data_IF_073161980924
#
_entry.id   IF_073161980924
#
_cell.length_a   1.000
_cell.length_b   1.000
_cell.length_c   1.000
_cell.angle_alpha   90.00
_cell.angle_beta   90.00
_cell.angle_gamma   90.00
#
_symmetry.space_group_name_H-M   'P 1'
#
loop_
_entity.id
_entity.type
_entity.pdbx_description
1 polymer ?
#
# COMPACT_ATOMS: atom_id res chain seq x y z
N UNK A 1 -15.93 23.36 -5.22
CA UNK A 1 -14.72 22.18 -6.03
C UNK A 1 -15.78 21.30 -6.49
N UNK A 2 -15.53 21.10 -8.32
CA UNK A 2 -16.30 19.59 -8.21
C UNK A 2 -15.78 18.41 -7.82
N UNK A 3 -16.19 17.11 -7.85
CA UNK A 3 -16.42 15.80 -7.44
C UNK A 3 -14.76 15.07 -8.00
N UNK A 4 -14.64 15.83 -9.39
CA UNK A 4 -13.46 15.22 -10.13
C UNK A 4 -11.88 16.02 -9.80
N UNK A 5 -12.45 17.42 -9.04
CA UNK A 5 -11.33 17.92 -8.04
C UNK A 5 -10.66 17.44 -6.94
N UNK A 6 -11.95 16.94 -6.40
CA UNK A 6 -11.65 16.89 -4.86
C UNK A 6 -10.80 15.24 -4.94
N UNK A 7 -11.63 14.27 -6.04
CA UNK A 7 -10.43 13.35 -6.35
C UNK A 7 -9.04 13.06 -6.75
N UNK A 8 -8.99 14.30 -7.54
CA UNK A 8 -7.58 15.02 -8.21
C UNK A 8 -6.54 15.04 -7.02
N UNK A 9 -7.22 16.42 -6.47
CA UNK A 9 -6.49 16.66 -4.67
C UNK A 9 -6.07 15.92 -3.98
N UNK A 10 -6.97 14.36 -4.09
CA UNK A 10 -6.47 13.80 -2.72
C UNK A 10 -5.43 12.88 -3.51
N UNK A 11 -5.14 12.19 -4.69
CA UNK A 11 -4.56 11.82 -5.14
C UNK A 11 -3.22 12.18 -5.28
N UNK A 12 -3.13 13.61 -5.76
CA UNK A 12 -2.17 14.74 -5.85
C UNK A 12 -1.18 14.41 -4.33
N UNK A 13 -2.54 14.54 -3.20
CA UNK A 13 -1.77 14.97 -1.78
C UNK A 13 -1.05 12.95 -1.21
N UNK A 14 -1.65 12.10 -2.08
CA UNK A 14 -0.55 10.71 -2.02
C UNK A 14 -0.08 10.57 -2.42
N UNK A 15 0.82 11.25 -3.91
CA UNK A 15 1.80 11.32 -4.38
C UNK A 15 2.87 11.98 -3.30
N UNK A 16 2.29 13.39 -2.97
CA UNK A 16 3.54 13.71 -2.54
C UNK A 16 3.87 13.41 -0.97
N UNK A 17 2.75 12.32 -0.36
CA UNK A 17 2.86 11.85 0.71
C UNK A 17 3.71 10.86 0.87
N UNK A 18 3.92 10.30 -0.18
CA UNK A 18 4.80 9.14 -1.02
C UNK A 18 6.32 9.56 -1.47
N UNK A 19 6.73 10.87 -1.81
CA UNK A 19 7.99 11.42 -2.34
C UNK A 19 8.49 11.93 -0.98
N UNK A 20 7.41 12.45 -0.04
CA UNK A 20 8.06 12.98 1.06
C UNK A 20 8.63 11.38 2.15
N UNK A 21 8.12 10.25 2.22
CA UNK A 21 8.67 9.29 2.43
C UNK A 21 10.31 8.78 2.54
N UNK A 22 11.03 8.24 3.46
CA UNK A 22 12.12 8.31 3.42
C UNK A 22 12.61 7.60 2.03
N UNK A 23 13.91 7.59 1.66
CA UNK A 23 14.19 6.47 0.62
C UNK A 23 14.24 5.02 0.96
N UNK A 24 14.39 4.36 0.04
CA UNK A 24 13.81 2.69 0.32
C UNK A 24 15.52 2.23 0.91
N UNK A 25 14.94 1.22 1.84
CA UNK A 25 15.95 0.34 2.14
C UNK A 25 17.35 -0.19 1.18
N UNK A 26 18.25 -0.95 1.23
CA UNK A 26 19.24 -1.52 0.38
C UNK A 26 18.15 -2.68 -0.33
N UNK A 27 18.22 -3.12 -1.35
CA UNK A 27 17.80 -4.32 -2.41
C UNK A 27 17.70 -5.26 -0.78
N UNK A 28 19.09 -5.69 -0.27
CA UNK A 28 19.64 -7.19 0.26
C UNK A 28 18.75 -6.54 1.57
N UNK A 29 18.28 -5.19 2.40
CA UNK A 29 17.12 -5.25 3.55
C UNK A 29 15.85 -5.66 2.71
N UNK A 30 15.61 -5.59 1.88
CA UNK A 30 13.91 -5.32 1.46
C UNK A 30 13.99 -6.95 0.74
N UNK A 31 14.76 -7.61 0.42
CA UNK A 31 14.84 -9.04 0.34
C UNK A 31 14.95 -9.79 1.57
N UNK A 32 15.54 -9.75 2.25
CA UNK A 32 16.06 -10.18 3.62
C UNK A 32 14.48 -9.88 4.66
N UNK A 33 14.15 -8.68 4.37
CA UNK A 33 12.76 -8.43 5.55
C UNK A 33 11.06 -9.18 4.82
N UNK A 34 11.58 -9.17 3.53
CA UNK A 34 10.49 -9.93 2.25
C UNK A 34 10.16 -10.98 3.03
N UNK A 35 11.39 -12.00 2.69
CA UNK A 35 11.73 -13.26 3.07
C UNK A 35 11.02 -14.01 4.55
N UNK A 36 11.49 -13.03 5.70
CA UNK A 36 11.09 -13.16 7.11
C UNK A 36 9.09 -13.17 7.02
N UNK A 37 9.03 -12.13 6.64
CA UNK A 37 7.36 -11.86 6.71
C UNK A 37 7.03 -12.82 5.54
N UNK A 38 7.04 -13.39 4.51
CA UNK A 38 6.47 -14.80 3.95
C UNK A 38 6.98 -15.83 4.61
N UNK A 39 7.83 -16.15 5.48
CA UNK A 39 7.94 -17.48 6.41
C UNK A 39 7.19 -17.80 7.80
N UNK A 40 6.57 -16.09 7.87
CA UNK A 40 5.31 -16.40 8.97
C UNK A 40 4.44 -16.05 8.24
N UNK A 41 3.77 -15.95 7.40
CA UNK A 41 2.48 -15.79 6.35
C UNK A 41 1.84 -14.47 6.27
N UNK A 42 2.89 -13.19 6.70
CA UNK A 42 2.36 -11.93 7.52
C UNK A 42 1.36 -11.97 6.07
N UNK A 43 0.20 -11.50 5.84
CA UNK A 43 -0.80 -11.31 4.67
C UNK A 43 -1.49 -10.05 4.92
N UNK A 44 -0.90 -8.54 4.68
CA UNK A 44 -2.05 -7.40 4.51
C UNK A 44 -2.81 -7.82 3.67
N UNK A 45 -4.34 -6.83 4.24
CA UNK A 45 -5.12 -6.76 3.09
C UNK A 45 -4.92 -5.72 2.29
N UNK A 46 -3.85 -6.06 0.88
CA UNK A 46 -3.31 -4.67 -0.08
C UNK A 46 -4.09 -5.69 -1.34
N UNK A 47 -4.26 -4.75 -2.42
CA UNK A 47 -4.95 -5.34 -3.52
C UNK A 47 -3.91 -5.47 -4.10
N UNK A 48 -2.55 -5.27 -4.25
CA UNK A 48 -1.31 -6.18 -4.53
C UNK A 48 -1.20 -6.76 -4.02
N UNK A 49 -0.54 -8.23 -5.17
CA UNK A 49 0.08 -9.68 -4.73
C UNK A 49 0.87 -9.84 -3.74
N UNK A 50 1.13 -10.43 -2.69
CA UNK A 50 1.49 -10.24 -1.11
C UNK A 50 2.96 -10.39 -2.06
N UNK A 51 3.64 -11.73 -2.65
CA UNK A 51 4.77 -11.53 -2.82
C UNK A 51 5.70 -10.08 -3.52
N UNK A 52 5.22 -9.44 -4.15
CA UNK A 52 4.93 -8.35 -5.16
C UNK A 52 5.29 -7.07 -4.23
N UNK A 53 4.22 -6.82 -3.37
CA UNK A 53 3.47 -6.33 -2.38
C UNK A 53 4.90 -6.04 -0.99
N UNK A 54 5.39 -7.36 -0.53
CA UNK A 54 7.06 -7.16 0.73
C UNK A 54 8.00 -6.78 -0.05
N UNK A 55 8.27 -6.51 -1.67
CA UNK A 55 9.15 -6.16 -2.17
C UNK A 55 9.14 -4.77 -2.89
N UNK A 56 7.88 -4.09 -3.01
CA UNK A 56 7.45 -2.79 -3.06
C UNK A 56 8.39 -1.85 -2.92
N UNK A 57 8.97 -0.94 -4.09
CA UNK A 57 9.86 0.09 -3.48
C UNK A 57 9.02 1.73 -3.75
N UNK A 58 9.34 2.77 -2.73
CA UNK A 58 8.72 3.65 -3.23
C UNK A 58 8.19 4.46 -4.32
N UNK A 59 9.20 4.25 -5.36
CA UNK A 59 8.81 4.02 -6.91
C UNK A 59 7.77 2.86 -7.52
N UNK A 60 7.92 2.01 -7.12
CA UNK A 60 6.63 0.93 -7.00
C UNK A 60 5.60 1.21 -6.64
N UNK A 61 5.66 2.11 -5.51
CA UNK A 61 3.96 2.17 -4.66
C UNK A 61 3.76 3.76 -5.57
N UNK A 62 4.64 4.52 -5.89
CA UNK A 62 3.78 5.69 -7.17
C UNK A 62 3.09 4.86 -8.19
N UNK A 63 3.90 4.07 -9.00
CA UNK A 63 3.47 3.44 -9.74
C UNK A 63 2.27 2.60 -9.89
N UNK A 64 1.68 1.89 -8.60
CA UNK A 64 0.65 1.60 -8.25
C UNK A 64 -0.51 2.42 -7.96
N UNK A 65 -0.39 3.82 -7.64
CA UNK A 65 -0.86 4.74 -7.36
C UNK A 65 -1.96 5.01 -8.47
N UNK A 66 -0.68 5.10 -9.37
CA UNK A 66 -1.12 5.12 -10.71
C UNK A 66 -2.60 4.39 -11.58
N UNK A 67 -1.63 2.77 -11.63
CA UNK A 67 -2.57 1.64 -11.78
C UNK A 67 -3.83 1.89 -11.14
N UNK A 68 -4.02 1.80 -9.70
CA UNK A 68 -5.11 2.13 -9.47
C UNK A 68 -6.11 3.19 -9.77
N UNK A 69 -5.56 4.25 -10.16
CA UNK A 69 -6.31 5.83 -10.82
C UNK A 69 -6.50 5.53 -12.31
N UNK A 70 -5.62 4.19 -13.16
CA UNK A 70 -6.11 4.65 -14.36
C UNK A 70 -6.86 2.82 -14.16
N UNK A 71 -6.93 2.49 -13.01
CA UNK A 71 -7.97 0.65 -13.16
C UNK A 71 -9.60 0.80 -13.63
N UNK A 72 -10.31 -0.06 -14.57
CA UNK A 72 -11.21 0.55 -15.00
C UNK A 72 -12.31 0.59 -14.34
N UNK A 73 -13.59 1.06 -14.18
CA UNK A 73 -14.26 1.32 -13.13
C UNK A 73 -15.14 -0.02 -13.04
N UNK A 74 -15.59 -1.10 -14.09
CA UNK A 74 -15.89 -2.27 -13.83
C UNK A 74 -14.87 -3.19 -12.93
N UNK A 75 -13.34 -2.86 -12.62
CA UNK A 75 -12.66 -3.52 -11.98
C UNK A 75 -12.74 -2.96 -10.32
N UNK A 76 -12.58 -1.70 -10.60
CA UNK A 76 -12.39 -0.78 -9.10
C UNK A 76 -13.74 -0.89 -8.46
N UNK A 77 -14.89 -1.27 -9.29
CA UNK A 77 -16.35 -1.15 -8.63
C UNK A 77 -17.42 -2.06 -8.64
N UNK A 78 -16.12 -3.44 -8.55
CA UNK A 78 -17.05 -4.93 -8.71
C UNK A 78 -17.88 -5.08 -7.82
N UNK A 79 -17.81 -4.24 -6.17
CA UNK A 79 -19.12 -4.47 -5.25
C UNK A 79 -19.91 -3.07 -5.53
N UNK A 80 -20.20 -1.90 -6.37
CA UNK A 80 -20.85 -1.09 -6.90
C UNK A 80 -20.88 -0.04 -7.78
N UNK A 81 -20.94 -1.44 -9.07
CA UNK A 81 -20.89 -1.17 -10.46
C UNK A 81 -21.80 0.10 -11.25
N UNK A 82 -22.72 0.79 -10.40
CA UNK A 82 -23.60 1.76 -11.07
C UNK A 82 -23.62 3.02 -10.44
N UNK A 83 -22.26 2.96 -9.67
CA UNK A 83 -22.18 4.31 -8.41
C UNK A 83 -20.82 4.62 -9.12
N UNK A 84 -20.60 5.76 -9.52
CA UNK A 84 -19.64 6.45 -9.97
C UNK A 84 -18.69 7.01 -8.97
N UNK A 85 -19.38 7.49 -8.06
CA UNK A 85 -18.79 8.32 -6.41
C UNK A 85 -18.07 6.99 -5.66
N UNK A 86 -19.10 6.20 -5.61
CA UNK A 86 -18.37 4.89 -4.86
C UNK A 86 -16.97 4.55 -5.75
N UNK A 87 -17.02 4.34 -6.62
CA UNK A 87 -16.22 4.32 -7.68
C UNK A 87 -14.76 4.81 -7.35
N UNK A 88 -14.90 6.08 -6.98
CA UNK A 88 -13.71 6.84 -6.72
C UNK A 88 -13.34 6.82 -5.19
N UNK A 89 -14.23 7.00 -4.39
CA UNK A 89 -14.34 6.91 -2.85
C UNK A 89 -13.38 5.39 -2.79
N UNK A 90 -13.73 4.22 -3.44
CA UNK A 90 -13.02 2.65 -3.06
C UNK A 90 -11.70 2.80 -4.04
N UNK A 91 -11.59 3.96 -4.74
CA UNK A 91 -9.86 3.93 -5.05
C UNK A 91 -9.06 4.35 -4.38
N UNK A 92 -9.36 5.50 -3.67
CA UNK A 92 -8.66 6.32 -2.29
C UNK A 92 -8.76 5.53 -1.33
N UNK A 93 -9.91 4.87 -1.23
CA UNK A 93 -9.55 3.76 0.25
C UNK A 93 -8.30 2.43 -0.28
N UNK A 94 -8.27 2.13 -1.38
CA UNK A 94 -7.19 1.37 -1.95
C UNK A 94 -6.07 1.64 -1.91
N UNK A 95 -6.03 2.84 -1.88
CA UNK A 95 -4.35 3.95 -1.99
C UNK A 95 -3.96 4.37 -0.58
N UNK A 96 -5.53 4.68 0.25
CA UNK A 96 -4.94 4.61 1.35
C UNK A 96 -4.61 3.08 2.40
N UNK A 97 -5.07 2.34 2.46
CA UNK A 97 -4.62 0.82 2.82
C UNK A 97 -3.34 0.79 2.22
N UNK A 98 -2.69 0.40 1.21
CA UNK A 98 -1.91 0.08 0.50
C UNK A 98 -0.54 1.40 0.96
N UNK A 99 -0.95 2.52 1.06
CA UNK A 99 -0.15 3.62 1.79
C UNK A 99 0.61 3.35 3.41
N UNK A 100 -0.54 2.76 3.80
CA UNK A 100 -0.55 2.71 5.62
C UNK A 100 0.05 1.15 5.59
N UNK A 101 0.00 0.18 5.14
CA UNK A 101 0.69 -0.63 5.01
C UNK A 101 2.08 -0.52 4.31
N UNK A 102 2.56 0.05 3.54
CA UNK A 102 3.53 0.55 2.95
C UNK A 102 4.72 1.24 4.28
N UNK A 103 3.94 2.00 4.82
CA UNK A 103 4.95 2.64 5.95
C UNK A 103 5.36 1.36 6.87
N UNK A 104 3.96 0.61 7.38
CA UNK A 104 4.87 -0.19 8.37
C UNK A 104 5.90 -1.22 7.67
N UNK A 105 5.92 -1.07 6.66
CA UNK A 105 6.66 -2.04 6.09
C UNK A 105 7.95 -1.54 5.87
N UNK A 106 8.43 -0.11 5.40
CA UNK A 106 9.35 0.54 6.04
C UNK A 106 9.89 0.81 7.15
N UNK A 107 8.86 0.40 8.48
CA UNK A 107 9.27 0.67 9.45
C UNK A 107 10.20 -0.42 9.64
N UNK A 108 9.59 -2.01 9.07
CA UNK A 108 9.90 -2.93 9.67
C UNK A 108 11.10 -3.38 8.80
N UNK A 109 11.25 -2.67 7.37
CA UNK A 109 12.65 -2.92 6.89
C UNK A 109 14.17 -1.85 7.82
N UNK A 110 13.22 -0.71 8.27
CA UNK A 110 14.24 -0.20 9.43
C UNK A 110 14.60 -1.02 10.62
N UNK A 111 14.36 -1.60 10.95
CA UNK A 111 14.97 -2.70 12.30
C UNK A 111 13.91 -2.02 13.03
N UNK A 112 12.42 -0.92 12.98
CA UNK A 112 11.76 -1.06 13.93
C UNK A 112 11.00 -2.12 15.01
N UNK A 113 11.71 -1.91 16.19
CA UNK A 113 10.75 -2.83 17.38
C UNK A 113 9.68 -2.83 17.54
N UNK A 114 9.30 -1.95 17.91
CA UNK A 114 7.76 -1.95 18.28
C UNK A 114 6.99 -2.28 17.02
N UNK A 115 7.11 -2.43 15.73
CA UNK A 115 6.82 -2.57 14.51
C UNK A 115 6.59 -4.36 14.39
N UNK A 116 8.02 -4.63 14.96
CA UNK A 116 8.13 -6.09 14.53
C UNK A 116 7.61 -6.97 15.58
N UNK A 117 7.16 -6.55 17.00
CA UNK A 117 7.12 -7.18 18.09
C UNK A 117 5.44 -6.91 17.49
N UNK A 118 5.04 -6.06 17.24
CA UNK A 118 3.11 -5.92 16.81
C UNK A 118 3.33 -7.43 15.82
N UNK A 119 4.24 -7.33 14.75
CA UNK A 119 4.08 -8.42 13.71
C UNK A 119 4.15 -10.06 14.19
N UNK A 120 5.43 -10.00 15.51
CA UNK A 120 5.53 -11.38 15.94
C UNK A 120 4.12 -12.10 16.66
N UNK A 121 3.53 -10.68 17.61
CA UNK A 121 2.45 -10.91 18.70
C UNK A 121 1.69 -11.84 17.87
N UNK A 122 1.03 -10.99 16.27
CA UNK A 122 0.26 -11.17 15.80
C UNK A 122 0.17 -12.51 14.77
N UNK A 123 1.35 -12.63 14.49
CA UNK A 123 1.87 -13.96 13.68
C UNK A 123 2.43 -14.99 13.82
N UNK A 124 3.32 -15.03 14.77
CA UNK A 124 4.05 -15.99 15.10
C UNK A 124 3.68 -16.97 16.69
N UNK A 125 3.13 -16.22 17.80
CA UNK A 125 3.02 -16.58 18.89
C UNK A 125 0.86 -16.46 18.95
N UNK A 126 0.60 -17.12 17.79
CA UNK A 126 -0.93 -17.46 17.43
C UNK A 126 -0.92 -18.81 17.42
#
# INVERSE_FOLDING_TARGET
MSEEQEFSAKIDQFRRQVQEMPNDASPEIIEKTAVRLEGINYAPPVIIEHTRFLRLTKQGLLDEIDRIVAMPDAEACALAPNEPKKCQDLRVEFISVQMFYYKKLALLRQGDIETWDEIDELYVHD
#
